data_IF_671390724295
#
_entry.id   IF_671390724295
#
_cell.length_a   1.000
_cell.length_b   1.000
_cell.length_c   1.000
_cell.angle_alpha   90.00
_cell.angle_beta   90.00
_cell.angle_gamma   90.00
#
_symmetry.space_group_name_H-M   'P 1'
#
loop_
_entity.id
_entity.type
_entity.pdbx_description
1 polymer ?
#
# COMPACT_ATOMS: atom_id res chain seq x y z
N UNK A 1 -24.79 -41.38 -59.75
CA UNK A 1 -25.12 -39.94 -60.22
C UNK A 1 -23.82 -38.89 -61.00
N UNK A 2 -23.73 -38.37 -61.51
CA UNK A 2 -24.32 -38.00 -62.35
C UNK A 2 -24.32 -36.61 -62.31
N UNK A 3 -24.13 -35.38 -62.36
CA UNK A 3 -23.43 -34.79 -63.56
C UNK A 3 -22.62 -33.38 -63.33
N UNK A 4 -21.40 -33.42 -64.05
CA UNK A 4 -21.41 -32.42 -65.20
C UNK A 4 -22.22 -31.14 -65.56
N UNK A 5 -21.44 -30.06 -65.83
CA UNK A 5 -19.95 -29.51 -66.23
C UNK A 5 -19.59 -28.33 -66.24
N UNK A 6 -18.31 -27.84 -66.42
CA UNK A 6 -17.89 -27.56 -68.25
C UNK A 6 -18.64 -26.43 -68.30
N UNK A 7 -17.82 -25.26 -69.07
CA UNK A 7 -17.09 -24.98 -69.73
C UNK A 7 -16.62 -23.44 -69.93
N UNK A 8 -15.10 -23.83 -70.95
CA UNK A 8 -14.53 -22.25 -71.82
C UNK A 8 -14.38 -20.97 -71.23
N UNK A 9 -13.51 -20.33 -72.06
CA UNK A 9 -12.18 -20.87 -72.71
C UNK A 9 -11.53 -19.14 -73.15
N UNK A 10 -10.22 -18.98 -73.05
CA UNK A 10 -9.58 -18.55 -74.43
C UNK A 10 -8.48 -17.40 -73.37
N UNK A 11 -6.98 -17.82 -73.61
CA UNK A 11 -6.16 -17.61 -74.44
C UNK A 11 -6.20 -16.39 -75.11
N UNK A 12 -5.15 -15.55 -74.82
CA UNK A 12 -4.39 -14.99 -75.65
C UNK A 12 -2.84 -14.64 -75.64
N UNK A 13 -2.00 -15.05 -76.49
CA UNK A 13 -0.71 -14.88 -76.29
C UNK A 13 -0.30 -13.16 -76.64
N UNK A 14 0.48 -12.85 -76.13
CA UNK A 14 1.90 -12.51 -77.04
C UNK A 14 3.20 -11.69 -75.92
N UNK A 15 4.48 -11.97 -76.43
CA UNK A 15 5.76 -11.97 -75.65
C UNK A 15 6.71 -10.46 -75.67
N UNK A 16 7.42 -10.32 -74.95
CA UNK A 16 8.97 -9.82 -74.87
C UNK A 16 9.25 -8.58 -74.25
N UNK A 17 10.16 -8.64 -73.64
CA UNK A 17 11.50 -8.43 -73.60
C UNK A 17 12.45 -8.38 -72.78
N UNK A 18 13.67 -9.15 -72.49
CA UNK A 18 14.81 -8.59 -72.03
C UNK A 18 15.33 -7.90 -71.39
N UNK A 19 16.16 -7.98 -70.13
CA UNK A 19 17.52 -6.88 -69.99
C UNK A 19 16.56 -6.10 -68.52
N UNK A 20 17.76 -6.23 -67.96
CA UNK A 20 17.85 -5.53 -66.33
C UNK A 20 18.61 -6.00 -64.96
N UNK A 21 19.73 -6.57 -65.03
CA UNK A 21 20.27 -7.43 -64.05
C UNK A 21 21.16 -5.75 -63.72
N UNK A 22 19.76 -5.50 -62.00
CA UNK A 22 21.41 -4.09 -61.79
C UNK A 22 21.17 -4.64 -59.80
N UNK A 23 22.65 -5.12 -59.52
CA UNK A 23 22.96 -5.09 -58.42
C UNK A 23 22.41 -4.21 -57.69
N UNK A 24 22.01 -4.34 -56.72
CA UNK A 24 21.80 -3.15 -55.75
C UNK A 24 21.87 -3.78 -53.92
N UNK A 25 23.21 -3.22 -53.72
CA UNK A 25 24.05 -3.04 -52.44
C UNK A 25 23.38 -3.70 -51.49
N UNK A 26 23.55 -4.50 -50.56
CA UNK A 26 23.66 -5.47 -48.54
C UNK A 26 23.33 -3.54 -48.46
N UNK A 27 22.19 -3.23 -48.20
CA UNK A 27 21.57 -2.01 -47.10
C UNK A 27 22.56 -3.03 -45.88
N UNK A 28 22.91 -2.61 -44.51
CA UNK A 28 23.51 -2.95 -43.47
C UNK A 28 21.48 -2.68 -42.75
N UNK A 29 20.96 -3.80 -42.52
CA UNK A 29 19.25 -3.47 -41.97
C UNK A 29 20.01 -3.39 -40.61
N UNK A 30 20.49 -2.15 -40.19
CA UNK A 30 19.98 -1.34 -38.59
C UNK A 30 19.12 -2.17 -37.69
N UNK A 31 19.21 -2.84 -37.11
CA UNK A 31 17.86 -3.20 -36.09
C UNK A 31 17.45 -2.45 -35.48
N UNK A 32 16.76 -1.78 -35.60
CA UNK A 32 15.89 -0.83 -35.23
C UNK A 32 15.54 -1.49 -33.67
N UNK A 33 15.84 -1.17 -32.45
CA UNK A 33 15.56 -1.60 -31.07
C UNK A 33 13.81 -1.91 -31.35
N UNK A 34 13.62 -3.03 -30.90
CA UNK A 34 12.57 -4.05 -30.44
C UNK A 34 11.69 -2.84 -29.83
N UNK A 35 10.50 -1.95 -29.64
CA UNK A 35 9.94 -0.86 -28.92
C UNK A 35 9.27 -2.05 -28.59
N UNK A 36 9.84 -2.75 -27.09
CA UNK A 36 8.77 -3.26 -26.12
C UNK A 36 7.54 -2.67 -25.67
N UNK A 37 6.59 -3.17 -25.90
CA UNK A 37 4.79 -2.60 -24.97
C UNK A 37 5.98 -2.03 -23.61
N UNK A 38 5.04 -0.98 -23.05
CA UNK A 38 5.98 -0.73 -21.93
C UNK A 38 5.07 -1.83 -20.83
N UNK A 39 5.84 -2.20 -20.36
CA UNK A 39 5.30 -3.11 -19.41
C UNK A 39 4.55 -2.57 -18.14
N UNK A 40 3.84 -3.35 -17.70
CA UNK A 40 3.12 -2.51 -16.98
C UNK A 40 3.61 -2.49 -15.37
N UNK A 41 4.33 -1.36 -15.07
CA UNK A 41 5.32 -1.32 -13.85
C UNK A 41 4.52 -1.98 -12.27
N UNK A 42 5.65 -2.44 -12.01
CA UNK A 42 5.26 -3.39 -10.32
C UNK A 42 5.68 -2.58 -9.40
N UNK A 43 4.66 -1.81 -8.43
CA UNK A 43 5.04 -1.01 -7.71
C UNK A 43 5.39 -1.70 -6.15
N UNK A 44 5.81 -2.00 -5.51
CA UNK A 44 6.17 -2.13 -3.93
C UNK A 44 6.16 -1.09 -3.12
N UNK A 45 5.04 -0.98 -1.94
CA UNK A 45 5.69 -0.10 -0.46
C UNK A 45 5.75 -1.09 0.38
N UNK A 46 6.37 -0.36 1.52
CA UNK A 46 6.61 -1.08 3.04
C UNK A 46 6.43 0.10 3.87
N UNK A 47 5.94 -0.90 4.53
CA UNK A 47 5.72 0.33 6.49
C UNK A 47 5.68 -0.34 7.44
N UNK A 48 6.44 0.15 8.95
CA UNK A 48 6.22 -0.14 9.66
C UNK A 48 4.87 -0.47 10.60
N UNK A 49 4.44 -1.46 11.03
CA UNK A 49 3.05 -1.43 12.22
C UNK A 49 2.95 0.08 12.20
N UNK A 50 1.52 0.57 12.18
CA UNK A 50 1.17 1.68 12.74
C UNK A 50 -0.20 1.40 13.53
N UNK A 51 -0.45 2.13 15.08
CA UNK A 51 -1.96 1.94 15.63
C UNK A 51 -2.65 2.90 14.95
N UNK A 52 -3.97 2.71 14.80
CA UNK A 52 -5.17 3.55 14.22
C UNK A 52 -4.39 4.06 12.73
N UNK A 53 -4.21 4.16 11.68
CA UNK A 53 -2.65 4.74 10.71
C UNK A 53 -3.50 6.12 10.13
N UNK A 54 -2.99 7.30 10.07
CA UNK A 54 -3.24 8.34 9.63
C UNK A 54 -3.49 8.06 7.73
N UNK A 55 -4.05 8.95 7.00
CA UNK A 55 -4.90 8.25 5.60
C UNK A 55 -3.71 8.39 4.92
N UNK A 56 -2.55 9.14 5.08
CA UNK A 56 -1.21 8.91 3.95
C UNK A 56 -0.87 7.68 3.71
N UNK A 57 -0.71 7.20 4.63
CA UNK A 57 -0.68 5.33 5.11
C UNK A 57 -0.82 4.88 4.36
N UNK A 58 -2.61 4.71 4.00
CA UNK A 58 -3.72 4.61 3.66
C UNK A 58 -3.35 4.50 2.06
N UNK A 59 -3.52 6.12 1.68
CA UNK A 59 -3.00 6.19 0.18
C UNK A 59 -1.90 5.53 -0.56
N UNK A 60 -0.60 5.43 -0.05
CA UNK A 60 0.18 4.96 -0.27
C UNK A 60 -0.14 3.61 -0.15
N UNK A 61 -0.95 2.88 0.39
CA UNK A 61 -1.05 1.52 0.43
C UNK A 61 -2.27 0.99 -0.91
N UNK A 62 -2.79 1.87 -0.99
CA UNK A 62 -3.46 2.11 -2.58
C UNK A 62 -3.04 2.44 -3.49
N UNK A 63 -1.61 3.09 -3.54
CA UNK A 63 -1.08 2.82 -4.57
C UNK A 63 -0.13 2.23 -5.39
N UNK A 64 0.17 0.93 -4.44
CA UNK A 64 0.83 -0.18 -4.56
C UNK A 64 0.04 -1.29 -4.65
N UNK A 65 1.01 -2.12 -5.75
CA UNK A 65 0.69 -3.06 -6.11
C UNK A 65 0.57 -4.81 -4.70
N UNK A 66 2.08 -4.26 -4.50
CA UNK A 66 1.85 -4.71 -3.21
C UNK A 66 2.46 -4.14 -1.56
N UNK A 67 1.51 -4.24 -0.55
CA UNK A 67 2.00 -3.86 0.58
C UNK A 67 2.77 -4.45 1.42
N UNK A 68 4.10 -4.12 2.29
CA UNK A 68 5.00 -5.13 2.77
C UNK A 68 5.08 -4.76 4.29
N UNK A 69 4.22 -5.27 5.10
CA UNK A 69 3.80 -5.00 6.58
C UNK A 69 5.25 -5.44 7.21
N UNK A 70 5.73 -4.71 8.18
CA UNK A 70 7.43 -4.76 8.34
C UNK A 70 7.21 -5.04 9.82
N UNK A 71 6.97 -6.21 10.21
CA UNK A 71 6.96 -6.91 11.49
C UNK A 71 8.09 -7.27 12.52
N UNK A 72 9.53 -7.55 11.38
CA UNK A 72 10.38 -7.98 11.88
C UNK A 72 11.41 -6.78 12.50
N UNK A 73 10.97 -5.26 12.48
CA UNK A 73 12.07 -3.96 12.81
C UNK A 73 11.64 -3.95 14.28
N UNK A 74 12.88 -2.75 14.89
CA UNK A 74 12.62 -2.73 16.23
C UNK A 74 11.43 -1.65 16.64
N UNK A 75 11.09 -2.12 17.92
CA UNK A 75 9.84 -1.23 18.36
C UNK A 75 10.73 0.27 18.69
N UNK A 76 9.96 1.41 18.21
CA UNK A 76 9.98 2.75 18.45
C UNK A 76 8.77 3.14 19.54
N UNK A 77 9.26 3.41 20.82
CA UNK A 77 8.49 4.09 21.84
C UNK A 77 7.59 5.02 21.57
N UNK A 78 6.10 5.66 21.79
CA UNK A 78 5.59 6.86 21.80
C UNK A 78 5.34 7.20 20.18
N UNK A 79 5.50 6.55 19.54
CA UNK A 79 5.52 6.52 17.66
C UNK A 79 4.13 5.70 17.59
N UNK A 80 3.92 6.32 15.92
CA UNK A 80 2.70 5.80 15.42
C UNK A 80 2.76 4.33 15.32
N UNK A 81 3.21 3.53 15.86
CA UNK A 81 2.85 1.76 16.32
C UNK A 81 2.11 2.09 17.09
N UNK A 82 2.23 2.54 18.74
CA UNK A 82 1.53 2.27 19.60
C UNK A 82 0.96 3.57 20.00
N UNK A 83 0.33 4.31 19.19
CA UNK A 83 -0.54 5.56 19.81
C UNK A 83 -0.91 6.14 18.42
N UNK A 84 -2.03 6.79 18.28
CA UNK A 84 -2.45 8.27 17.35
C UNK A 84 -3.69 8.51 18.07
N UNK A 85 -4.13 9.90 16.99
CA UNK A 85 -5.18 10.69 18.00
C UNK A 85 -6.48 10.58 17.37
N UNK A 86 -7.43 11.04 18.12
CA UNK A 86 -8.52 11.54 17.15
C UNK A 86 -9.09 12.49 17.80
N UNK A 87 -9.98 13.37 16.88
CA UNK A 87 -10.89 14.45 17.27
C UNK A 87 -11.69 14.16 18.69
N UNK A 88 -11.18 15.28 19.56
CA UNK A 88 -12.16 15.60 20.69
C UNK A 88 -12.65 17.27 20.40
N UNK A 89 -13.38 17.68 21.65
CA UNK A 89 -13.78 19.14 21.89
C UNK A 89 -12.77 20.02 22.05
N UNK A 90 -11.17 19.90 22.19
CA UNK A 90 -10.11 20.37 22.49
C UNK A 90 -9.26 20.24 21.81
N UNK A 91 -9.66 19.31 20.46
CA UNK A 91 -8.28 19.22 19.44
C UNK A 91 -8.07 17.58 19.08
N UNK A 92 -6.66 17.27 18.80
CA UNK A 92 -6.32 16.02 18.42
C UNK A 92 -6.18 15.34 20.55
N UNK A 93 -7.12 14.51 20.43
CA UNK A 93 -6.78 13.51 21.78
C UNK A 93 -6.04 12.05 21.19
N UNK A 94 -5.32 12.17 22.30
CA UNK A 94 -4.27 10.79 22.51
C UNK A 94 -4.93 9.89 22.73
N UNK A 95 -5.12 8.54 21.53
CA UNK A 95 -5.17 7.28 21.57
C UNK A 95 -3.62 6.15 22.34
N UNK A 96 -3.46 6.10 23.24
CA UNK A 96 -2.27 5.14 23.45
C UNK A 96 -2.25 3.42 23.99
N UNK A 97 -1.90 2.91 23.51
CA UNK A 97 -1.80 1.42 23.70
C UNK A 97 -0.35 1.08 25.11
N UNK A 98 -0.74 0.63 25.90
CA UNK A 98 0.44 0.74 26.89
C UNK A 98 0.97 -0.53 26.68
N UNK A 99 2.27 -0.88 26.76
CA UNK A 99 3.28 -2.16 26.34
C UNK A 99 4.09 -2.33 27.62
N UNK A 100 4.18 -3.63 27.41
CA UNK A 100 4.70 -4.26 28.83
C UNK A 100 6.66 -3.77 28.53
N UNK A 101 7.05 -3.37 29.50
CA UNK A 101 8.73 -2.99 29.41
C UNK A 101 9.47 -3.69 30.39
N UNK A 102 9.40 -5.07 30.02
CA UNK A 102 10.29 -5.70 30.82
C UNK A 102 11.68 -5.90 30.07
N UNK A 103 12.62 -5.47 30.38
CA UNK A 103 14.31 -6.10 30.57
C UNK A 103 15.03 -5.81 28.97
N UNK A 104 13.98 -4.98 28.24
CA UNK A 104 14.35 -5.33 26.70
C UNK A 104 14.43 -4.03 25.61
N UNK A 105 15.49 -3.10 26.18
CA UNK A 105 15.45 -1.78 25.16
C UNK A 105 15.90 -1.98 23.81
N UNK A 106 15.87 -3.59 22.82
CA UNK A 106 15.97 -3.88 21.93
C UNK A 106 14.71 -4.75 21.09
N UNK A 107 13.31 -4.85 21.92
CA UNK A 107 12.57 -5.72 21.75
C UNK A 107 11.90 -5.58 20.57
N UNK A 108 11.84 -6.98 19.58
CA UNK A 108 10.80 -6.80 18.06
C UNK A 108 9.79 -6.24 18.21
N UNK A 109 9.32 -5.66 17.23
CA UNK A 109 7.42 -5.55 17.44
C UNK A 109 6.66 -6.61 17.99
N UNK A 110 7.73 -7.81 17.38
CA UNK A 110 6.79 -9.16 17.46
C UNK A 110 7.14 -9.80 19.09
N UNK A 111 8.00 -8.92 19.76
CA UNK A 111 7.65 -9.23 21.22
C UNK A 111 7.45 -8.38 22.09
N UNK A 112 6.87 -7.77 21.15
CA UNK A 112 5.79 -6.30 22.19
C UNK A 112 4.97 -6.38 22.50
N UNK A 113 4.01 -6.94 23.74
CA UNK A 113 3.26 -7.17 24.70
C UNK A 113 2.29 -5.82 24.77
N UNK A 114 1.24 -6.02 24.61
CA UNK A 114 0.14 -4.77 24.93
C UNK A 114 0.00 -5.62 26.67
N UNK A 115 0.07 -4.46 27.08
CA UNK A 115 -0.37 -4.12 28.89
C UNK A 115 -1.87 -4.24 29.19
N UNK A 116 -2.30 -5.51 28.71
CA UNK A 116 -4.29 -5.91 29.14
C UNK A 116 -4.15 -6.08 30.85
N UNK A 117 -3.41 -6.16 31.15
CA UNK A 117 -4.09 -5.21 32.55
C UNK A 117 -4.07 -4.30 33.21
N UNK A 118 -4.27 -3.03 32.26
CA UNK A 118 -4.87 -1.50 31.83
C UNK A 118 -6.15 -1.92 31.39
N UNK A 119 -7.09 -0.98 31.39
CA UNK A 119 -8.30 -1.19 30.66
C UNK A 119 -8.40 -0.54 29.77
N UNK A 120 -7.45 -0.23 28.77
CA UNK A 120 -6.86 0.24 27.76
C UNK A 120 -7.79 0.66 26.82
N UNK A 121 -8.76 -0.99 26.57
CA UNK A 121 -9.73 -1.24 25.05
C UNK A 121 -10.58 -0.69 25.81
N UNK A 122 -11.55 -0.80 26.96
CA UNK A 122 -12.53 -0.17 27.25
C UNK A 122 -12.68 1.24 27.27
N UNK A 123 -11.12 1.99 27.91
CA UNK A 123 -11.03 4.37 27.62
C UNK A 123 -11.02 3.94 26.52
N UNK A 124 -10.03 3.44 25.28
CA UNK A 124 -10.28 4.12 23.84
C UNK A 124 -11.76 3.89 23.10
N UNK A 125 -12.60 2.42 23.44
CA UNK A 125 -13.81 2.06 23.08
C UNK A 125 -15.18 3.53 23.88
N UNK A 126 -14.92 3.93 24.71
CA UNK A 126 -15.25 5.22 25.89
C UNK A 126 -15.00 6.22 24.83
N UNK A 127 -13.61 6.90 25.06
CA UNK A 127 -13.27 7.79 24.13
C UNK A 127 -13.98 7.90 22.24
N UNK A 128 -13.89 7.00 22.03
CA UNK A 128 -14.57 6.73 20.84
C UNK A 128 -15.87 7.25 20.70
N UNK A 129 -16.46 6.06 21.56
CA UNK A 129 -18.07 6.74 21.61
C UNK A 129 -18.30 8.10 21.91
N UNK A 130 -17.93 8.81 23.25
CA UNK A 130 -18.25 10.62 23.37
C UNK A 130 -17.91 10.97 22.50
N UNK A 131 -16.79 10.66 21.56
CA UNK A 131 -16.28 11.96 20.74
C UNK A 131 -17.26 11.92 19.12
N UNK A 132 -17.34 10.53 18.90
CA UNK A 132 -18.16 10.47 17.62
C UNK A 132 -19.51 10.01 17.58
N UNK A 133 -20.17 10.01 19.06
CA UNK A 133 -21.29 9.71 19.47
C UNK A 133 -22.59 10.40 18.19
N UNK A 134 -22.40 11.43 17.85
CA UNK A 134 -23.03 12.20 16.95
C UNK A 134 -22.40 12.33 15.55
N UNK A 135 -21.41 11.41 14.81
CA UNK A 135 -21.05 11.45 13.76
C UNK A 135 -21.80 10.31 12.92
N UNK A 136 -22.24 10.50 11.41
CA UNK A 136 -22.81 9.74 10.42
C UNK A 136 -22.55 8.23 10.59
N UNK A 137 -23.86 7.58 10.41
CA UNK A 137 -24.02 6.14 11.10
C UNK A 137 -23.13 5.56 12.54
N UNK A 138 -22.60 6.10 12.97
CA UNK A 138 -22.11 6.16 14.35
C UNK A 138 -22.19 4.61 14.83
N UNK A 139 -23.81 4.41 15.23
CA UNK A 139 -23.90 2.91 15.78
C UNK A 139 -23.67 1.84 15.15
N UNK A 140 -23.76 1.73 13.84
CA UNK A 140 -23.47 0.77 12.71
C UNK A 140 -22.15 0.64 12.36
N UNK A 141 -21.19 1.78 12.34
CA UNK A 141 -19.80 2.22 12.80
C UNK A 141 -18.75 1.06 13.69
N UNK A 142 -19.37 1.61 15.02
CA UNK A 142 -19.10 1.22 16.45
C UNK A 142 -19.23 -0.49 16.67
N UNK A 143 -20.33 -0.28 16.18
CA UNK A 143 -20.80 -2.38 16.41
C UNK A 143 -19.68 -2.97 15.97
N UNK A 144 -19.47 -2.73 14.58
CA UNK A 144 -17.96 -3.37 13.94
C UNK A 144 -17.12 -3.05 14.53
N UNK A 145 -16.34 -1.51 14.87
CA UNK A 145 -15.19 -1.62 15.44
C UNK A 145 -14.86 -2.38 16.94
N UNK A 146 -16.53 -1.99 17.70
CA UNK A 146 -15.54 -2.64 18.90
C UNK A 146 -15.64 -4.33 19.21
N UNK A 147 -15.77 -5.29 17.99
CA UNK A 147 -15.39 -6.52 18.07
C UNK A 147 -13.84 -6.56 17.71
N UNK A 148 -13.12 -5.25 16.97
CA UNK A 148 -11.69 -5.47 17.08
C UNK A 148 -11.03 -5.01 18.10
N UNK A 149 -11.57 -4.16 18.86
CA UNK A 149 -11.21 -3.69 20.46
C UNK A 149 -11.26 -4.93 21.30
N UNK A 150 -12.31 -5.51 20.92
CA UNK A 150 -12.46 -6.90 22.04
C UNK A 150 -11.19 -8.27 21.94
N UNK A 151 -10.98 -8.12 20.77
CA UNK A 151 -10.29 -9.53 19.97
C UNK A 151 -9.02 -9.27 20.68
N UNK A 152 -8.68 -11.02 21.51
CA UNK A 152 -7.59 -10.98 21.87
C UNK A 152 -6.22 -11.06 21.10
N UNK A 153 -5.09 -10.63 21.40
CA UNK A 153 -4.23 -10.34 20.50
C UNK A 153 -2.79 -10.65 21.09
N UNK A 154 -1.65 -11.98 20.13
CA UNK A 154 -0.51 -11.74 21.02
C UNK A 154 0.22 -10.94 21.23
N UNK A 155 0.22 -9.98 20.18
CA UNK A 155 1.21 -8.79 20.81
C UNK A 155 1.06 -7.65 19.78
N UNK A 156 1.47 -6.35 19.97
CA UNK A 156 0.77 -5.01 19.72
C UNK A 156 1.12 -5.49 17.78
N UNK A 157 2.00 -6.13 17.31
CA UNK A 157 2.13 -6.20 16.13
C UNK A 157 1.48 -7.03 15.11
N UNK A 158 0.49 -8.20 15.92
CA UNK A 158 -1.03 -8.92 15.26
C UNK A 158 -2.09 -7.92 15.68
N UNK A 159 -2.08 -7.10 16.64
CA UNK A 159 -3.12 -6.25 16.80
C UNK A 159 -3.12 -5.35 15.54
N UNK A 160 -1.89 -4.38 15.25
CA UNK A 160 -1.41 -4.08 13.96
C UNK A 160 -2.62 -3.91 12.60
N UNK A 161 -1.59 -5.17 12.42
CA UNK A 161 -2.12 -6.68 11.69
C UNK A 161 -3.54 -6.68 11.18
N UNK A 162 -4.64 -6.96 12.55
CA UNK A 162 -5.80 -6.87 12.01
C UNK A 162 -6.49 -5.82 12.59
N UNK A 163 -5.96 -4.93 12.77
CA UNK A 163 -6.53 -3.35 12.41
C UNK A 163 -6.31 -3.20 11.03
N UNK A 164 -5.03 -3.27 10.57
CA UNK A 164 -4.69 -2.99 9.20
C UNK A 164 -5.82 -3.38 8.25
N UNK A 165 -5.89 -5.09 8.29
CA UNK A 165 -7.06 -5.63 7.20
C UNK A 165 -8.10 -5.05 7.70
N UNK A 166 -8.92 -4.97 8.84
CA UNK A 166 -9.87 -3.94 9.32
C UNK A 166 -10.09 -2.93 8.21
N UNK A 167 -9.35 -2.30 8.22
CA UNK A 167 -8.88 -0.63 7.75
C UNK A 167 -9.38 -1.05 6.17
N UNK A 168 -8.34 -1.65 5.29
CA UNK A 168 -7.99 -2.04 4.47
C UNK A 168 -9.85 -2.58 3.65
N UNK A 169 -10.17 -3.31 4.07
CA UNK A 169 -11.62 -3.85 3.80
C UNK A 169 -13.11 -2.27 3.78
N UNK A 170 -12.68 -1.86 5.39
CA UNK A 170 -13.69 -0.84 5.20
C UNK A 170 -13.59 0.81 4.49
N UNK A 171 -12.20 0.65 4.03
CA UNK A 171 -11.73 1.77 3.09
C UNK A 171 -11.84 1.02 1.76
N UNK A 172 -12.16 -0.11 1.06
CA UNK A 172 -12.94 -0.91 -0.35
C UNK A 172 -10.97 -0.45 -0.81
N UNK A 173 -9.86 -1.10 -0.04
CA UNK A 173 -8.60 -0.96 -0.88
C UNK A 173 -8.33 -2.89 -0.80
N UNK A 174 -7.96 -3.07 -2.35
CA UNK A 174 -7.88 -4.43 -2.15
C UNK A 174 -6.00 -4.92 -2.46
N UNK A 175 -5.53 -3.97 -2.21
CA UNK A 175 -3.79 -4.25 -2.49
C UNK A 175 -3.47 -5.41 -1.84
N UNK A 176 -2.14 -6.22 -2.04
CA UNK A 176 -1.86 -7.57 -1.94
C UNK A 176 -1.62 -7.12 -0.54
N UNK A 177 -1.48 -7.80 0.40
CA UNK A 177 -0.50 -7.41 1.36
C UNK A 177 0.83 -8.70 1.50
N UNK A 178 1.60 -8.39 1.84
CA UNK A 178 2.75 -9.17 3.03
C UNK A 178 2.90 -9.36 3.58
N UNK A 179 3.64 -9.80 4.73
CA UNK A 179 4.64 -9.52 5.94
C UNK A 179 5.83 -9.63 5.99
N UNK A 180 6.50 -9.53 6.14
CA UNK A 180 8.54 -9.54 6.73
C UNK A 180 8.80 -10.73 7.00
N UNK A 181 7.68 -10.66 8.17
CA UNK A 181 8.27 -12.10 9.06
C UNK A 181 8.10 -13.21 8.25
N UNK A 182 7.38 -13.45 7.08
CA UNK A 182 7.19 -14.77 6.39
C UNK A 182 8.21 -14.68 4.96
N UNK A 183 9.19 -13.92 5.45
CA UNK A 183 10.15 -13.91 4.06
C UNK A 183 11.27 -13.88 4.90
N UNK A 184 12.34 -14.79 4.26
CA UNK A 184 13.52 -15.31 4.41
C UNK A 184 14.70 -14.14 3.82
N UNK A 185 16.01 -14.34 4.36
CA UNK A 185 17.04 -13.57 4.36
C UNK A 185 16.77 -11.75 3.90
N UNK A 186 16.27 -11.26 4.82
CA UNK A 186 16.47 -9.90 4.51
C UNK A 186 17.58 -9.11 5.34
N UNK A 187 17.98 -8.68 4.90
CA UNK A 187 19.02 -7.12 5.43
C UNK A 187 18.29 -5.97 6.31
N UNK A 188 18.53 -4.97 6.36
CA UNK A 188 18.17 -4.16 7.57
C UNK A 188 17.81 -2.71 6.97
N UNK A 189 17.24 -1.92 7.15
CA UNK A 189 17.53 -0.04 6.99
C UNK A 189 16.66 -0.45 5.23
N UNK A 190 17.85 0.27 4.15
CA UNK A 190 18.11 0.30 3.08
C UNK A 190 17.79 -1.04 2.38
N UNK A 191 18.80 -2.14 3.20
CA UNK A 191 19.23 -3.26 2.23
C UNK A 191 17.61 -4.16 2.21
N UNK A 192 17.39 -3.72 3.32
CA UNK A 192 15.58 -4.74 3.64
C UNK A 192 14.41 -4.25 2.94
N UNK A 193 14.92 -2.83 2.48
CA UNK A 193 13.88 -2.78 1.53
C UNK A 193 13.78 -3.07 -0.08
N UNK A 194 15.42 -2.98 -0.38
CA UNK A 194 16.01 -3.37 -1.53
C UNK A 194 15.72 -4.75 -2.02
N UNK A 195 15.97 -6.06 -0.75
CA UNK A 195 15.80 -7.23 -0.70
C UNK A 195 14.53 -8.00 -1.25
N UNK A 196 13.38 -6.60 -0.07
CA UNK A 196 11.75 -6.55 -0.47
C UNK A 196 11.63 -6.61 -1.92
N UNK A 197 12.33 -5.50 -2.73
CA UNK A 197 11.57 -5.12 -3.84
C UNK A 197 12.44 -6.55 -5.12
N UNK A 198 13.61 -6.65 -4.84
CA UNK A 198 14.36 -7.73 -5.00
C UNK A 198 13.59 -9.34 -5.41
N UNK A 199 12.42 -9.49 -4.19
CA UNK A 199 12.02 -10.68 -3.72
C UNK A 199 10.57 -10.98 -4.44
N UNK A 200 10.24 -9.36 -4.77
CA UNK A 200 8.90 -9.43 -5.35
C UNK A 200 8.62 -9.05 -6.97
N UNK A 201 10.38 -8.90 -7.52
CA UNK A 201 10.36 -8.42 -9.36
C UNK A 201 9.72 -7.23 -9.28
N UNK A 202 9.92 -5.97 -8.29
CA UNK A 202 9.09 -4.85 -8.01
C UNK A 202 9.98 -3.84 -9.22
N UNK A 203 9.21 -2.84 -10.21
CA UNK A 203 10.42 -1.96 -10.86
C UNK A 203 10.34 -0.91 -10.25
N UNK A 204 9.18 -0.12 -9.29
CA UNK A 204 9.31 1.02 -8.11
C UNK A 204 9.14 0.80 -6.65
N UNK A 205 9.61 1.15 -5.88
CA UNK A 205 9.12 1.33 -4.81
C UNK A 205 8.81 2.88 -3.93
N UNK A 206 7.46 2.89 -3.82
CA UNK A 206 6.78 3.45 -2.88
C UNK A 206 7.28 3.96 -1.49
N UNK A 207 8.64 4.80 -1.38
CA UNK A 207 8.44 5.26 -0.04
C UNK A 207 7.49 6.38 0.80
N UNK A 208 7.75 6.73 1.53
CA UNK A 208 7.45 7.74 2.51
C UNK A 208 8.28 8.77 2.25
N UNK A 209 7.46 10.38 2.91
CA UNK A 209 8.63 11.34 2.79
C UNK A 209 9.71 11.34 2.70
N UNK A 210 9.85 10.56 4.47
CA UNK A 210 11.11 10.45 5.52
C UNK A 210 11.94 9.29 4.61
N UNK A 211 11.75 8.53 4.10
CA UNK A 211 12.09 7.40 3.29
C UNK A 211 14.01 8.49 3.00
N UNK A 212 13.91 9.70 2.15
CA UNK A 212 14.76 9.97 1.94
C UNK A 212 15.93 10.06 3.21
N UNK A 213 15.92 9.70 4.11
CA UNK A 213 16.93 9.89 5.19
C UNK A 213 17.49 8.55 5.32
N UNK A 214 17.27 7.45 4.78
CA UNK A 214 18.20 5.88 5.15
C UNK A 214 17.94 5.33 3.67
N UNK A 215 16.90 5.49 2.75
CA UNK A 215 17.41 4.63 1.49
C UNK A 215 18.73 4.79 0.70
N UNK A 216 19.40 4.33 -0.01
CA UNK A 216 20.42 4.49 -0.52
C UNK A 216 20.19 4.32 -2.14
N UNK A 217 19.77 5.46 -2.97
CA UNK A 217 19.64 5.67 -3.74
C UNK A 217 19.80 4.76 -5.22
N UNK A 218 21.04 5.11 -4.69
CA UNK A 218 22.54 4.35 -5.97
C UNK A 218 21.94 2.76 -5.49
N UNK A 219 21.99 1.48 -4.80
CA UNK A 219 21.85 0.66 -4.68
C UNK A 219 20.29 0.23 -5.42
N UNK A 220 19.60 0.79 -5.25
CA UNK A 220 17.92 0.70 -6.09
C UNK A 220 18.38 0.70 -7.79
N UNK A 221 19.16 2.04 -7.98
CA UNK A 221 19.32 2.14 -9.19
C UNK A 221 20.17 1.29 -9.60
N UNK A 222 20.98 0.90 -9.47
CA UNK A 222 21.93 -0.11 -9.78
C UNK A 222 21.41 -1.85 -10.24
N UNK A 223 20.18 -1.68 -9.29
CA UNK A 223 19.18 -2.83 -9.33
C UNK A 223 17.81 -2.67 -10.44
N UNK A 224 17.52 -1.29 -11.00
CA UNK A 224 17.27 -1.16 -12.09
C UNK A 224 15.65 -0.54 -11.37
N UNK A 225 15.71 -0.50 -10.12
CA UNK A 225 14.17 -0.14 -9.58
C UNK A 225 14.44 1.27 -9.35
N UNK A 226 13.06 2.11 -9.45
CA UNK A 226 12.95 3.48 -9.19
C UNK A 226 12.32 3.25 -8.10
N UNK A 227 12.77 5.11 -7.42
CA UNK A 227 12.11 5.26 -6.10
C UNK A 227 11.43 6.49 -6.01
N UNK A 228 10.07 6.31 -5.78
CA UNK A 228 8.75 7.09 -5.40
C UNK A 228 9.05 8.12 -4.28
N UNK A 229 9.03 9.24 -3.93
CA UNK A 229 8.60 9.36 -2.81
C UNK A 229 6.98 9.88 -2.39
N UNK A 230 6.16 9.48 -1.82
CA UNK A 230 4.80 9.65 -1.13
C UNK A 230 4.94 11.79 -0.65
N UNK A 231 4.11 12.33 -1.67
CA UNK A 231 3.80 13.69 -1.33
C UNK A 231 2.03 13.75 -0.96
N UNK A 232 1.95 13.52 -0.24
CA UNK A 232 0.40 13.36 0.58
C UNK A 232 0.24 14.40 1.54
N UNK A 233 -1.21 15.67 0.99
CA UNK A 233 -1.05 16.65 1.79
C UNK A 233 -3.16 16.09 1.94
N UNK A 234 -3.53 15.75 3.20
CA UNK A 234 -5.40 15.60 3.29
C UNK A 234 -5.84 16.62 3.00
N UNK A 235 -6.87 16.51 2.19
CA UNK A 235 -7.78 17.60 1.46
C UNK A 235 -8.54 17.81 3.01
N UNK A 236 -9.13 18.31 3.45
CA UNK A 236 -10.18 19.15 3.93
C UNK A 236 -11.63 18.07 4.10
N UNK A 237 -11.84 17.31 5.41
CA UNK A 237 -13.06 16.80 5.52
C UNK A 237 -13.87 17.37 6.40
N UNK A 238 -15.21 17.16 6.49
CA UNK A 238 -16.08 17.46 7.85
C UNK A 238 -15.60 16.69 8.94
N UNK A 239 -15.57 17.32 10.14
CA UNK A 239 -14.96 17.17 11.62
C UNK A 239 -16.00 17.30 12.37
N UNK A 240 -16.01 16.12 13.13
CA UNK A 240 -16.87 16.93 14.88
C UNK A 240 -15.72 17.80 15.25
N UNK A 241 -16.50 19.40 16.10
CA UNK A 241 -15.92 19.94 16.57
C UNK A 241 -15.23 20.95 16.16
N UNK A 242 -15.28 21.60 15.30
CA UNK A 242 -15.31 22.71 13.74
C UNK A 242 -14.27 22.66 12.93
N UNK A 243 -13.31 23.50 13.00
CA UNK A 243 -12.24 23.66 12.23
C UNK A 243 -11.09 21.93 12.01
N UNK A 244 -11.00 21.49 10.66
CA UNK A 244 -10.07 20.69 10.17
C UNK A 244 -9.10 20.93 10.85
N UNK A 245 -8.70 19.66 11.48
CA UNK A 245 -7.15 19.17 11.85
C UNK A 245 -7.26 17.99 10.83
N UNK A 246 -5.12 17.85 10.48
CA UNK A 246 -4.89 17.22 9.86
C UNK A 246 -3.81 16.09 10.25
N UNK A 247 -3.27 14.58 10.07
CA UNK A 247 -2.23 14.16 10.94
C UNK A 247 -3.56 13.47 12.04
N UNK A 248 -4.94 13.46 12.12
CA UNK A 248 -5.49 12.42 12.93
C UNK A 248 -5.58 10.71 11.92
N UNK A 249 -6.02 9.95 12.90
CA UNK A 249 -6.23 8.20 12.85
C UNK A 249 -7.36 8.18 11.36
N UNK A 250 -7.01 7.56 10.59
CA UNK A 250 -8.34 6.55 9.87
C UNK A 250 -9.57 6.59 10.27
N UNK A 251 -9.38 6.58 11.63
CA UNK A 251 -10.66 6.18 12.42
C UNK A 251 -11.74 7.98 12.39
N UNK A 252 -11.03 8.70 12.38
CA UNK A 252 -11.51 10.09 12.34
C UNK A 252 -12.13 10.48 11.11
N UNK A 253 -11.16 10.30 9.74
CA UNK A 253 -11.93 9.95 8.35
C UNK A 253 -12.97 9.14 8.58
N UNK A 254 -12.80 7.78 8.80
CA UNK A 254 -14.26 6.77 8.90
C UNK A 254 -15.63 7.25 9.93
N UNK A 255 -15.49 7.89 10.92
CA UNK A 255 -16.34 7.96 11.64
C UNK A 255 -17.27 9.03 10.64
N UNK A 256 -16.54 10.32 10.45
CA UNK A 256 -17.16 11.60 9.61
C UNK A 256 -17.59 11.43 8.55
N UNK A 257 -17.49 10.27 8.02
CA UNK A 257 -17.79 9.60 6.29
C UNK A 257 -18.37 8.95 6.43
N UNK A 258 -19.86 8.83 5.44
CA UNK A 258 -21.28 7.66 5.22
C UNK A 258 -20.67 6.84 4.35
N UNK A 259 -19.81 7.42 3.25
CA UNK A 259 -19.05 6.28 2.44
C UNK A 259 -18.06 6.68 2.77
N UNK A 260 -16.72 5.95 3.10
CA UNK A 260 -15.17 6.25 3.78
C UNK A 260 -14.68 5.55 2.54
N UNK A 261 -14.82 4.85 1.60
CA UNK A 261 -14.30 4.10 0.65
C UNK A 261 -14.21 4.71 -1.17
N UNK A 262 -15.08 5.83 -0.90
CA UNK A 262 -14.98 6.15 -2.06
C UNK A 262 -14.29 7.20 -2.28
N UNK A 263 -12.71 7.40 -2.25
CA UNK A 263 -11.52 7.33 -2.34
C UNK A 263 -11.13 8.72 -1.43
N UNK A 264 -9.85 8.48 -1.02
CA UNK A 264 -9.34 9.14 0.10
C UNK A 264 -9.29 11.00 -0.68
N UNK A 265 -9.53 12.18 -0.19
CA UNK A 265 -9.10 13.54 -0.78
C UNK A 265 -7.49 13.70 -0.88
N UNK A 266 -7.07 13.59 -2.14
CA UNK A 266 -6.13 14.35 -2.56
C UNK A 266 -5.74 15.49 -3.35
#
# INVERSE_FOLDING_TARGET
MRDRGGHHSRCGRDPGLLAGIRQSDAGEGRLLPRQGKPRVTFTLSAHQPAYLPWLGYFDKIARADVFVFLDTVQFERNSFINRNRIKGPGGGQWLTIPVRQKGHLRSSLRDTEMDDAQPWRDKHLRAIATNYAKAPDFRAKFARLEPLYRMPSRNLAEFCWTQLQFWLAELQIDTRLARSSQLSELGKKSDLVLDLCRHFDADHYLSGALGRNYLREQDFAEAGIAIDYQSFTPAPYPQLYGAFEPGLSVLDWWMNRADPGAGFPS
#
